data_IF_675641901208
#
_entry.id   IF_675641901208
#
_cell.length_a   1.000
_cell.length_b   1.000
_cell.length_c   1.000
_cell.angle_alpha   90.00
_cell.angle_beta   90.00
_cell.angle_gamma   90.00
#
_symmetry.space_group_name_H-M   'P 1'
#
loop_
_entity.id
_entity.type
_entity.pdbx_description
1 polymer ?
#
# COMPACT_ATOMS: atom_id res chain seq x y z
N UNK A 1 15.67 15.15 -23.53
CA UNK A 1 16.11 14.07 -24.35
C UNK A 1 14.45 12.46 -23.97
N UNK A 2 14.65 11.99 -25.27
CA UNK A 2 13.56 10.76 -25.26
C UNK A 2 13.14 10.10 -23.44
N UNK A 3 14.69 9.83 -23.28
CA UNK A 3 14.84 9.28 -21.87
C UNK A 3 14.34 10.23 -20.46
N UNK A 4 14.39 11.43 -20.60
CA UNK A 4 14.33 12.08 -19.68
C UNK A 4 12.07 12.49 -19.83
N UNK A 5 11.62 12.45 -20.54
CA UNK A 5 10.42 12.73 -21.18
C UNK A 5 9.50 11.37 -20.71
N UNK A 6 10.14 10.35 -20.91
CA UNK A 6 9.79 8.87 -20.30
C UNK A 6 9.91 8.54 -18.93
N UNK A 7 10.74 9.09 -18.17
CA UNK A 7 11.13 9.29 -16.44
C UNK A 7 10.03 9.85 -16.42
N UNK A 8 10.04 11.02 -16.42
CA UNK A 8 8.94 12.45 -15.96
C UNK A 8 7.94 11.38 -16.00
N UNK A 9 6.86 10.89 -16.95
CA UNK A 9 5.56 10.13 -16.93
C UNK A 9 5.45 9.10 -16.25
N UNK A 10 6.72 8.20 -16.34
CA UNK A 10 6.66 7.30 -15.16
C UNK A 10 6.53 7.65 -13.54
N UNK A 11 7.21 8.60 -13.21
CA UNK A 11 7.09 9.49 -11.91
C UNK A 11 5.78 10.06 -11.74
N UNK A 12 5.26 10.61 -12.60
CA UNK A 12 3.93 10.81 -12.12
C UNK A 12 2.75 10.10 -12.21
N UNK A 13 2.71 8.92 -13.00
CA UNK A 13 2.01 7.95 -12.78
C UNK A 13 2.49 6.97 -11.47
N UNK A 14 3.70 7.17 -11.29
CA UNK A 14 4.05 6.35 -10.13
C UNK A 14 3.18 6.69 -8.56
N UNK A 15 3.41 8.57 -8.76
CA UNK A 15 3.22 9.13 -7.60
C UNK A 15 1.76 8.83 -7.49
N UNK A 16 0.97 9.18 -8.38
CA UNK A 16 -0.43 9.24 -8.06
C UNK A 16 -1.23 7.18 -8.18
N UNK A 17 -0.50 6.42 -8.49
CA UNK A 17 -0.80 5.25 -8.09
C UNK A 17 -0.51 4.68 -6.77
N UNK A 18 0.69 5.47 -6.58
CA UNK A 18 1.10 5.05 -5.05
C UNK A 18 0.15 5.70 -4.11
N UNK A 19 -0.29 7.04 -4.00
CA UNK A 19 -1.19 8.05 -3.56
C UNK A 19 -2.49 6.46 -3.62
N UNK A 20 -2.97 6.78 -4.33
CA UNK A 20 -4.04 5.79 -4.15
C UNK A 20 -4.17 4.49 -3.52
N UNK A 21 -3.07 3.49 -3.41
CA UNK A 21 -2.81 2.26 -2.83
C UNK A 21 -2.40 2.46 -1.59
N UNK A 22 -1.80 3.47 -1.17
CA UNK A 22 -1.92 4.36 0.50
C UNK A 22 -3.50 4.12 0.70
N UNK A 23 -4.09 4.91 -0.06
CA UNK A 23 -5.76 5.51 0.61
C UNK A 23 -5.96 4.15 0.76
N UNK A 24 -6.06 3.01 -0.05
CA UNK A 24 -7.14 1.99 -0.48
C UNK A 24 -6.63 1.56 0.67
N UNK A 25 -4.85 0.96 0.74
CA UNK A 25 -4.62 0.09 1.95
C UNK A 25 -5.02 1.00 3.39
N UNK A 26 -5.11 1.98 3.65
CA UNK A 26 -5.78 2.86 4.76
C UNK A 26 -7.04 2.48 5.07
N UNK A 27 -8.04 2.37 4.33
CA UNK A 27 -9.44 2.04 4.25
C UNK A 27 -9.73 0.49 4.65
N UNK A 28 -8.44 -0.29 4.20
CA UNK A 28 -8.77 -1.55 4.15
C UNK A 28 -8.53 -2.18 5.76
N UNK A 29 -7.10 -1.80 6.02
CA UNK A 29 -6.62 -1.66 7.97
C UNK A 29 -7.69 -1.20 8.41
N UNK A 30 -8.68 0.03 8.33
CA UNK A 30 -9.71 0.62 8.98
C UNK A 30 -10.70 -0.27 9.93
N UNK A 31 -11.20 -1.88 9.51
CA UNK A 31 -11.87 -2.62 9.67
C UNK A 31 -11.41 -4.15 8.89
N UNK A 32 -10.43 -4.67 8.79
CA UNK A 32 -10.34 -5.23 7.98
C UNK A 32 -10.47 -6.97 9.07
N UNK A 33 -11.82 -7.38 8.56
CA UNK A 33 -11.35 -8.72 9.08
C UNK A 33 -10.82 -9.98 8.41
N UNK A 34 -9.43 -10.27 8.87
CA UNK A 34 -8.94 -11.43 8.51
C UNK A 34 -9.40 -12.97 8.47
N UNK A 35 -10.18 -12.84 9.46
CA UNK A 35 -11.39 -14.38 10.05
C UNK A 35 -11.89 -13.87 11.23
N UNK A 36 -13.40 -14.64 11.08
CA UNK A 36 -14.30 -14.39 12.17
C UNK A 36 -14.36 -13.74 13.48
N UNK A 37 -13.97 -13.04 13.96
CA UNK A 37 -14.04 -12.51 15.14
C UNK A 37 -12.73 -11.91 15.43
N UNK A 38 -11.44 -12.12 14.55
CA UNK A 38 -10.43 -10.72 14.44
C UNK A 38 -10.74 -9.89 13.45
N UNK A 39 -10.48 -8.57 14.14
CA UNK A 39 -10.66 -7.37 13.70
C UNK A 39 -9.22 -6.81 13.94
N UNK A 40 -8.52 -6.63 12.75
CA UNK A 40 -6.98 -5.84 12.35
C UNK A 40 -7.70 -3.92 12.44
N UNK A 41 -7.36 -3.61 13.00
CA UNK A 41 -7.34 -1.82 12.85
C UNK A 41 -6.02 -1.34 12.94
N UNK A 42 -5.28 -0.99 11.68
CA UNK A 42 -3.87 -0.43 11.01
C UNK A 42 -4.26 0.67 10.96
N UNK A 43 -2.97 1.99 11.40
CA UNK A 43 -2.73 3.10 10.47
C UNK A 43 -1.88 3.33 10.58
N UNK A 44 -1.47 3.78 8.79
CA UNK A 44 -0.17 3.70 8.15
C UNK A 44 0.14 5.52 8.63
N UNK A 45 1.55 5.05 9.00
CA UNK A 45 2.42 6.08 9.43
C UNK A 45 2.99 6.83 7.64
N UNK A 46 3.49 5.94 6.97
CA UNK A 46 4.55 5.75 5.70
C UNK A 46 4.14 5.09 4.62
N UNK A 47 4.06 4.68 3.88
CA UNK A 47 4.28 4.43 2.61
C UNK A 47 5.12 4.68 1.30
N UNK A 48 6.53 4.18 1.24
CA UNK A 48 7.18 4.54 0.91
C UNK A 48 8.00 3.27 -0.62
N UNK A 49 8.00 3.99 -1.77
CA UNK A 49 8.71 3.65 -3.26
C UNK A 49 9.88 3.16 -2.76
N UNK A 50 10.41 2.11 -2.10
CA UNK A 50 11.25 1.16 -2.17
C UNK A 50 12.20 1.01 -3.36
N UNK A 51 11.54 0.54 -4.79
CA UNK A 51 12.18 0.30 -5.72
C UNK A 51 11.16 -0.05 -6.74
N UNK A 52 11.23 0.89 -7.75
CA UNK A 52 10.39 0.38 -9.15
C UNK A 52 11.28 0.16 -10.45
N UNK A 53 10.56 -0.86 -10.94
CA UNK A 53 11.39 -1.72 -12.39
C UNK A 53 10.63 -2.05 -13.54
N UNK A 54 11.21 -1.67 -14.58
CA UNK A 54 10.87 -2.16 -15.65
C UNK A 54 10.58 -3.94 -16.39
N UNK A 55 9.53 -4.07 -15.82
CA UNK A 55 9.62 -5.90 -16.55
C UNK A 55 9.30 -6.12 -17.95
N UNK A 56 9.19 -6.86 -18.97
CA UNK A 56 8.22 -7.51 -19.80
C UNK A 56 6.79 -7.33 -20.13
N UNK A 57 6.24 -7.20 -18.63
CA UNK A 57 4.98 -7.34 -18.35
C UNK A 57 4.25 -5.73 -17.88
N UNK A 58 5.19 -5.36 -17.62
CA UNK A 58 4.96 -3.60 -16.88
C UNK A 58 5.90 -2.79 -16.09
N UNK A 59 5.69 -2.26 -15.37
CA UNK A 59 6.11 -1.94 -14.00
C UNK A 59 6.06 -2.41 -12.83
N UNK A 60 7.05 -2.92 -12.21
CA UNK A 60 6.85 -3.80 -10.62
C UNK A 60 7.40 -2.89 -9.64
N UNK A 61 6.74 -2.56 -8.67
CA UNK A 61 6.88 -1.81 -7.81
C UNK A 61 6.99 -2.20 -6.62
N UNK A 62 8.15 -1.87 -5.66
CA UNK A 62 8.12 -2.74 -3.89
C UNK A 62 7.70 -1.31 -3.08
N UNK A 63 6.89 -1.73 -2.49
CA UNK A 63 6.77 -1.13 -1.47
C UNK A 63 7.26 -1.08 -0.37
N UNK A 64 7.77 -0.11 0.81
CA UNK A 64 7.58 0.10 2.20
C UNK A 64 6.78 0.44 2.88
N UNK A 65 5.73 -0.20 3.80
CA UNK A 65 4.87 0.25 4.97
C UNK A 65 5.02 0.59 5.94
N UNK A 66 5.25 1.77 7.02
CA UNK A 66 5.55 1.71 7.96
C UNK A 66 4.08 2.20 8.50
N UNK A 67 3.94 2.00 9.86
CA UNK A 67 2.56 2.26 10.64
C UNK A 67 2.56 1.17 12.09
N UNK A 68 0.93 1.34 12.62
CA UNK A 68 1.03 0.42 14.05
C UNK A 68 -0.57 -0.13 13.30
N UNK A 69 0.07 -1.85 13.92
CA UNK A 69 -1.14 -2.25 13.51
C UNK A 69 -1.83 -3.14 14.73
N UNK A 70 -3.02 -3.19 15.24
CA UNK A 70 -3.67 -3.59 16.28
C UNK A 70 -4.57 -4.65 15.89
N UNK A 71 -4.47 -5.78 16.58
CA UNK A 71 -5.40 -6.48 16.49
C UNK A 71 -6.43 -6.62 17.71
N UNK A 72 -7.64 -6.66 17.36
CA UNK A 72 -8.75 -6.97 18.42
C UNK A 72 -9.13 -8.29 18.26
N UNK A 73 -9.10 -9.06 19.57
CA UNK A 73 -10.38 -10.82 18.94
C UNK A 73 -11.61 -9.86 19.87
N UNK A 74 -12.34 -10.43 19.18
CA UNK A 74 -13.90 -9.74 19.24
C UNK A 74 -14.11 -11.61 19.38
N UNK A 75 -13.77 -11.80 20.71
CA UNK A 75 -13.90 -13.62 20.06
C UNK A 75 -12.80 -14.37 21.16
N UNK A 76 -13.58 -14.14 22.51
CA UNK A 76 -13.49 -15.59 23.36
C UNK A 76 -14.55 -15.62 24.46
N UNK A 77 -15.93 -15.58 24.57
CA UNK A 77 -16.90 -15.09 25.09
C UNK A 77 -18.37 -15.61 24.33
N UNK A 78 -18.33 -16.65 25.08
CA UNK A 78 -19.46 -17.83 24.60
C UNK A 78 -20.53 -17.77 23.30
#
# INVERSE_FOLDING_TARGET
SLKQKIQENLDYLLAYNLADAQRRLQETLAGYEPAPGIRLKGKLSAVDLYNAYLTTNGIQVVVALAGELSARIDGFGQ
#
